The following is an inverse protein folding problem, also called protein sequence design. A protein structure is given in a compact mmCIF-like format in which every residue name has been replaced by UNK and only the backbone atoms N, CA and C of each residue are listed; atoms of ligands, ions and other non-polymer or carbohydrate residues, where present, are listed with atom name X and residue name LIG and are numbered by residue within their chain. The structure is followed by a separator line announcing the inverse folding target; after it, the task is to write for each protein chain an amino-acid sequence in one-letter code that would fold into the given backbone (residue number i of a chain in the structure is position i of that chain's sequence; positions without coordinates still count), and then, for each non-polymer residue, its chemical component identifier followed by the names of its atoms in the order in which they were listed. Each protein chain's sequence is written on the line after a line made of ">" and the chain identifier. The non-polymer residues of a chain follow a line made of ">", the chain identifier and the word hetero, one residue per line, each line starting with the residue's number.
data_IF_701096486821
#
_entry.id   IF_701096486821
#
_cell.length_a   1.000
_cell.length_b   1.000
_cell.length_c   1.000
_cell.angle_alpha   90.00
_cell.angle_beta   90.00
_cell.angle_gamma   90.00
#
_symmetry.space_group_name_H-M   'P 1'
#
loop_
_entity.id
_entity.type
_entity.pdbx_description
1 polymer ?
#
# COMPACT_ATOMS: atom_id res chain seq x y z
N UNK A 1 -21.73 -20.43 23.61
CA UNK A 1 -20.04 -20.08 23.15
C UNK A 1 -20.47 -19.89 21.80
N UNK A 2 -20.04 -18.92 21.29
CA UNK A 2 -19.79 -18.70 19.77
C UNK A 2 -18.78 -19.52 19.10
N UNK A 3 -18.98 -20.59 18.86
CA UNK A 3 -18.06 -20.99 18.17
C UNK A 3 -17.74 -20.65 16.55
N UNK A 4 -16.86 -20.32 16.68
CA UNK A 4 -16.10 -19.63 15.69
C UNK A 4 -14.90 -21.00 15.02
N UNK A 5 -15.80 -20.57 13.54
CA UNK A 5 -14.48 -21.71 12.94
C UNK A 5 -13.29 -21.38 12.84
N UNK A 6 -11.88 -22.69 12.79
CA UNK A 6 -11.12 -21.59 12.60
C UNK A 6 -11.13 -21.68 10.71
N UNK A 7 -11.48 -21.63 10.29
CA UNK A 7 -11.63 -21.55 8.85
C UNK A 7 -12.49 -20.45 8.60
N UNK A 8 -13.49 -19.83 9.19
CA UNK A 8 -14.04 -18.62 9.12
C UNK A 8 -13.45 -17.80 9.51
N UNK A 9 -12.59 -17.56 10.48
CA UNK A 9 -11.81 -17.09 11.13
C UNK A 9 -10.51 -16.23 10.17
N UNK A 10 -10.04 -16.98 9.85
CA UNK A 10 -9.44 -17.22 8.55
C UNK A 10 -9.49 -16.34 7.41
N UNK A 11 -10.70 -16.67 7.18
CA UNK A 11 -11.62 -16.38 5.86
C UNK A 11 -12.21 -14.73 5.97
N UNK A 12 -12.60 -14.17 7.44
CA UNK A 12 -12.66 -12.62 7.84
C UNK A 12 -11.42 -12.23 7.82
N UNK A 13 -10.33 -12.82 8.48
CA UNK A 13 -9.34 -12.20 8.22
C UNK A 13 -8.44 -11.57 6.63
N UNK A 14 -8.52 -12.62 5.94
CA UNK A 14 -8.30 -12.37 4.49
C UNK A 14 -9.16 -11.47 3.51
N UNK A 15 -10.47 -11.60 4.31
CA UNK A 15 -11.57 -10.43 3.83
C UNK A 15 -10.96 -8.92 3.98
N UNK A 16 -10.94 -8.59 5.42
CA UNK A 16 -10.30 -7.57 5.99
C UNK A 16 -9.04 -7.03 5.19
N UNK A 17 -8.03 -8.18 5.49
CA UNK A 17 -6.62 -7.60 4.46
C UNK A 17 -6.81 -7.44 3.03
N UNK A 18 -7.56 -7.91 2.20
CA UNK A 18 -7.62 -7.77 1.17
C UNK A 18 -8.73 -6.37 0.74
N UNK A 19 -9.56 -5.81 1.93
CA UNK A 19 -10.28 -4.54 1.67
C UNK A 19 -9.39 -3.72 1.49
N UNK A 20 -8.28 -3.87 3.06
CA UNK A 20 -7.47 -2.47 3.15
C UNK A 20 -6.45 -2.38 2.21
N UNK A 21 -5.90 -3.69 1.67
CA UNK A 21 -5.23 -3.84 0.08
C UNK A 21 -5.69 -2.45 -1.24
N UNK A 22 -7.14 -3.31 -0.92
CA UNK A 22 -7.91 -2.58 -2.16
C UNK A 22 -7.68 -1.15 -2.07
N UNK A 23 -8.18 -0.48 -0.80
CA UNK A 23 -8.17 0.90 -0.28
C UNK A 23 -7.17 1.48 -0.90
N UNK A 24 -5.70 1.06 -0.11
CA UNK A 24 -4.25 1.44 -0.76
C UNK A 24 -4.58 1.63 -1.78
N UNK A 25 -4.39 0.44 -3.08
CA UNK A 25 -4.13 0.69 -4.29
C UNK A 25 -5.16 1.59 -4.50
N UNK A 26 -6.70 2.17 -4.60
CA UNK A 26 -6.90 3.17 -4.83
C UNK A 26 -5.96 4.46 -4.62
N UNK A 27 -6.13 4.72 -3.59
CA UNK A 27 -5.03 5.81 -3.52
C UNK A 27 -3.47 6.26 -4.09
N UNK A 28 -2.93 4.76 -4.32
CA UNK A 28 -1.95 4.88 -5.76
C UNK A 28 -1.85 4.86 -7.21
N UNK A 29 -3.34 5.26 -7.51
CA UNK A 29 -3.96 5.59 -8.34
C UNK A 29 -3.33 7.10 -8.70
N UNK A 30 -3.06 8.13 -7.62
CA UNK A 30 -2.76 9.45 -7.53
C UNK A 30 -1.03 9.29 -7.18
N UNK A 31 -0.48 8.65 -7.66
CA UNK A 31 1.11 8.18 -7.33
C UNK A 31 1.77 9.61 -7.84
N UNK A 32 2.67 10.35 -7.21
CA UNK A 32 3.23 11.42 -8.07
C UNK A 32 5.03 11.14 -8.17
N UNK A 33 5.72 11.52 -8.80
CA UNK A 33 7.57 11.24 -8.80
C UNK A 33 7.53 12.88 -8.42
N UNK A 34 8.57 12.25 -7.32
CA UNK A 34 9.10 13.39 -6.52
C UNK A 34 10.72 13.50 -6.94
N UNK A 35 11.16 14.77 -7.60
CA UNK A 35 12.58 14.63 -8.21
C UNK A 35 13.26 15.10 -6.65
N UNK A 36 13.54 14.46 -6.01
CA UNK A 36 14.59 14.48 -4.84
C UNK A 36 16.03 15.52 -5.19
N UNK A 37 16.81 15.40 -5.70
CA UNK A 37 17.68 15.65 -6.28
C UNK A 37 18.36 14.93 -8.09
N UNK A 38 19.80 15.11 -8.23
CA UNK A 38 20.77 14.73 -9.20
C UNK A 38 21.39 13.60 -8.17
N UNK A 39 20.72 12.71 -8.51
CA UNK A 39 22.13 11.13 -7.64
C UNK A 39 21.15 9.88 -8.00
N UNK A 40 21.60 9.13 -7.15
CA UNK A 40 20.99 7.93 -7.73
C UNK A 40 19.73 7.16 -6.87
N UNK A 41 19.24 8.32 -6.35
CA UNK A 41 18.12 8.52 -5.50
C UNK A 41 17.31 9.74 -6.01
N UNK A 42 17.68 10.08 -6.94
CA UNK A 42 17.28 11.76 -7.77
C UNK A 42 15.93 11.70 -7.60
N UNK A 43 14.82 10.19 -8.28
CA UNK A 43 13.64 10.32 -8.21
C UNK A 43 12.68 9.53 -7.32
N UNK A 44 11.69 9.32 -6.67
CA UNK A 44 11.22 8.49 -5.62
C UNK A 44 9.64 8.91 -6.65
N UNK A 45 8.79 7.83 -5.94
CA UNK A 45 7.44 7.91 -5.84
C UNK A 45 6.61 8.29 -4.52
N UNK A 46 5.86 8.91 -4.98
CA UNK A 46 5.36 9.86 -3.21
C UNK A 46 3.56 9.25 -3.46
N UNK A 47 2.90 9.43 -2.60
CA UNK A 47 1.61 9.48 -2.56
C UNK A 47 1.03 10.50 -1.16
N UNK A 48 0.10 11.18 -1.31
CA UNK A 48 -0.68 11.63 -0.25
C UNK A 48 -1.19 10.52 1.07
N UNK A 49 -0.82 10.51 2.29
CA UNK A 49 -1.43 9.47 2.79
C UNK A 49 -2.01 10.12 3.89
N UNK A 50 -2.29 11.85 3.82
CA UNK A 50 -3.22 12.63 4.51
C UNK A 50 -4.61 12.51 4.71
N UNK A 51 -5.13 11.19 3.76
CA UNK A 51 -6.93 11.20 3.74
C UNK A 51 -6.98 9.60 4.66
N UNK A 52 -6.08 8.51 4.58
CA UNK A 52 -5.88 7.52 5.37
C UNK A 52 -4.65 6.61 5.83
N UNK A 53 -4.24 7.64 6.85
CA UNK A 53 -3.34 7.35 7.98
C UNK A 53 -3.07 5.76 8.49
N UNK A 54 -4.11 5.52 8.60
CA UNK A 54 -4.60 3.69 8.46
C UNK A 54 -3.62 2.78 7.67
N UNK A 55 -3.38 3.23 6.42
CA UNK A 55 -3.16 2.02 5.40
C UNK A 55 -1.68 2.88 5.28
N UNK A 56 -1.18 3.26 5.74
CA UNK A 56 0.24 3.61 5.56
C UNK A 56 1.27 2.17 5.45
N UNK A 57 1.16 1.33 6.13
CA UNK A 57 1.90 0.04 5.95
C UNK A 57 1.62 0.04 4.38
N UNK A 58 0.44 -0.88 3.93
CA UNK A 58 -0.19 -1.22 2.92
C UNK A 58 0.30 -0.47 1.94
N UNK A 59 0.15 1.03 1.74
CA UNK A 59 0.49 2.05 0.81
C UNK A 59 1.66 2.21 0.83
N UNK A 60 3.11 1.83 1.76
CA UNK A 60 4.41 1.67 1.89
C UNK A 60 4.44 0.42 0.66
N UNK A 61 4.01 -0.20 1.46
CA UNK A 61 4.56 -1.53 0.48
C UNK A 61 4.32 -1.83 -1.13
N UNK A 62 2.88 -0.92 -1.44
CA UNK A 62 2.82 -1.00 -2.73
C UNK A 62 3.48 -0.19 -3.14
N UNK A 63 3.68 1.03 -2.77
CA UNK A 63 4.28 1.74 -3.50
C UNK A 63 6.14 1.49 -3.84
N UNK A 64 6.44 0.57 -2.67
CA UNK A 64 7.91 0.05 -2.70
C UNK A 64 7.73 -0.46 -4.33
N UNK A 65 6.94 -1.74 -4.33
CA UNK A 65 6.50 -2.69 -5.80
C UNK A 65 6.41 -1.80 -7.22
N UNK A 66 5.31 -0.73 -6.44
CA UNK A 66 5.48 0.31 -7.64
C UNK A 66 7.09 1.02 -8.43
N UNK A 67 7.46 1.66 -7.38
CA UNK A 67 8.79 1.60 -7.38
C UNK A 67 9.63 1.18 -8.33
N UNK A 68 10.19 -0.02 -7.44
CA UNK A 68 11.02 -0.85 -8.41
C UNK A 68 10.25 -1.51 -9.97
N UNK A 69 8.77 -1.40 -9.95
CA UNK A 69 8.36 -1.77 -11.22
C UNK A 69 8.77 -0.60 -12.25
N UNK A 70 9.21 0.60 -11.42
CA UNK A 70 9.23 1.99 -12.25
C UNK A 70 10.60 1.82 -13.04
N UNK A 71 11.89 1.17 -12.08
CA UNK A 71 12.71 0.54 -12.07
C UNK A 71 13.41 2.29 -10.94
N UNK A 72 12.87 2.75 -10.27
CA UNK A 72 13.42 3.86 -9.56
C UNK A 72 14.37 3.56 -8.08
N UNK A 73 13.94 2.01 -8.21
CA UNK A 73 15.22 1.39 -7.70
C UNK A 73 15.40 -0.43 -7.65
#
# INVERSE_FOLDING_TARGET
>A
MLEFSAEDLIAKGNLYTSSRQNAASKLLGKVFRVQLGRGFYGDCLGVRADENSDLSDEIGKLLCEKSAAAGLR
#
